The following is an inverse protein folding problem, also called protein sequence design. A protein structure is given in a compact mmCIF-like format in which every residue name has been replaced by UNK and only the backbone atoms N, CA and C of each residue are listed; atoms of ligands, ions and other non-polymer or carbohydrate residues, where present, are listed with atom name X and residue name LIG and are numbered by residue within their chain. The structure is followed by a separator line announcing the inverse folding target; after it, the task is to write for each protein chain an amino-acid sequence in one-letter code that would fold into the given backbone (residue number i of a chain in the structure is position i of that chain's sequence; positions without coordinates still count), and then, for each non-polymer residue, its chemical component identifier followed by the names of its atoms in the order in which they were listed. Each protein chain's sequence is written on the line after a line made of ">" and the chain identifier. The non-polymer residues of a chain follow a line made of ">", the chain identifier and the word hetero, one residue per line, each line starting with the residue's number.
data_IF_975513847972
#
_entry.id   IF_975513847972
#
_cell.length_a   1.000
_cell.length_b   1.000
_cell.length_c   1.000
_cell.angle_alpha   90.00
_cell.angle_beta   90.00
_cell.angle_gamma   90.00
#
_symmetry.space_group_name_H-M   'P 1'
#
loop_
_entity.id
_entity.type
_entity.pdbx_description
1 polymer ?
#
# COMPACT_ATOMS: atom_id res chain seq x y z
N UNK A 1 -8.57 -26.86 -3.32
CA UNK A 1 -9.22 -25.59 -2.54
C UNK A 1 -8.86 -25.93 -1.08
N UNK A 2 -8.74 -25.23 -0.23
CA UNK A 2 -8.66 -25.03 1.16
C UNK A 2 -7.37 -24.79 1.90
N UNK A 3 -7.03 -23.40 1.98
CA UNK A 3 -6.44 -23.29 2.73
C UNK A 3 -6.09 -21.58 3.64
N UNK A 4 -7.09 -20.87 2.89
CA UNK A 4 -7.53 -19.50 3.26
C UNK A 4 -8.37 -19.40 4.43
N UNK A 5 -9.27 -20.79 4.42
CA UNK A 5 -10.08 -20.46 5.98
C UNK A 5 -9.81 -20.94 7.40
N UNK A 6 -8.70 -21.32 7.34
CA UNK A 6 -8.14 -21.30 8.72
C UNK A 6 -7.55 -20.56 9.49
N UNK A 7 -6.83 -19.42 8.84
CA UNK A 7 -6.02 -18.32 9.09
C UNK A 7 -7.25 -17.65 9.86
N UNK A 8 -8.22 -17.06 9.00
CA UNK A 8 -9.70 -16.16 9.70
C UNK A 8 -9.98 -16.49 10.84
N UNK A 9 -10.48 -18.00 11.22
CA UNK A 9 -10.65 -18.23 12.49
C UNK A 9 -10.09 -17.49 13.70
N UNK A 10 -8.38 -17.85 13.49
CA UNK A 10 -7.77 -17.67 14.35
C UNK A 10 -7.82 -15.52 15.03
N UNK A 11 -8.06 -15.25 13.86
CA UNK A 11 -8.11 -14.04 13.88
C UNK A 11 -9.49 -13.46 14.82
N UNK A 12 -10.43 -14.15 14.99
CA UNK A 12 -12.07 -14.25 15.50
C UNK A 12 -11.78 -14.10 16.85
N UNK A 13 -11.04 -14.83 16.98
CA UNK A 13 -10.63 -15.03 18.81
C UNK A 13 -10.16 -14.25 19.73
N UNK A 14 -9.25 -13.19 18.93
CA UNK A 14 -8.78 -12.19 19.77
C UNK A 14 -9.62 -10.86 19.91
N UNK A 15 -10.43 -10.73 18.60
CA UNK A 15 -11.40 -9.51 18.93
C UNK A 15 -12.49 -9.78 20.20
N UNK A 16 -12.96 -11.34 19.91
CA UNK A 16 -14.28 -11.58 20.62
C UNK A 16 -13.80 -12.09 21.85
N UNK A 17 -12.35 -12.44 21.85
CA UNK A 17 -12.00 -12.58 23.48
C UNK A 17 -12.09 -10.99 24.05
N UNK A 18 -11.29 -10.08 23.36
CA UNK A 18 -11.32 -8.56 24.11
C UNK A 18 -12.96 -8.03 24.17
N UNK A 19 -13.98 -8.78 24.28
CA UNK A 19 -15.53 -8.39 23.65
C UNK A 19 -15.69 -7.14 22.70
N UNK A 20 -15.12 -7.18 21.62
CA UNK A 20 -15.18 -5.83 20.60
C UNK A 20 -16.12 -6.74 19.79
N UNK A 21 -17.73 -6.73 19.55
CA UNK A 21 -18.57 -6.86 18.26
C UNK A 21 -18.55 -6.41 16.47
N UNK A 22 -18.13 -7.49 15.99
CA UNK A 22 -17.90 -6.88 14.15
C UNK A 22 -18.85 -6.33 13.91
N UNK A 23 -18.94 -5.74 13.19
CA UNK A 23 -19.60 -5.18 11.87
C UNK A 23 -18.24 -4.99 10.94
N UNK A 24 -19.04 -6.09 9.90
CA UNK A 24 -17.89 -6.11 8.42
C UNK A 24 -17.35 -5.05 7.58
N UNK A 25 -18.48 -3.84 8.23
CA UNK A 25 -18.05 -2.86 7.64
C UNK A 25 -17.42 -1.30 8.60
N UNK A 26 -16.38 -1.52 8.09
CA UNK A 26 -14.83 -0.80 8.84
C UNK A 26 -14.17 -1.40 9.97
N UNK A 27 -13.72 -2.38 9.59
CA UNK A 27 -12.54 -2.71 10.71
C UNK A 27 -11.64 -1.76 11.09
N UNK A 28 -11.49 -0.50 10.62
CA UNK A 28 -10.88 0.80 10.91
C UNK A 28 -11.49 2.21 10.95
N UNK A 29 -12.97 1.65 11.46
CA UNK A 29 -13.70 2.39 11.88
C UNK A 29 -13.52 3.76 13.10
N UNK A 30 -13.66 4.69 13.32
CA UNK A 30 -13.32 5.71 14.44
C UNK A 30 -13.91 4.97 15.67
N UNK A 31 -15.19 4.39 15.53
CA UNK A 31 -15.69 3.76 16.60
C UNK A 31 -14.90 2.53 17.03
N UNK A 32 -14.59 1.59 16.12
CA UNK A 32 -13.64 0.32 16.74
C UNK A 32 -12.65 1.50 17.03
N UNK A 33 -11.86 1.88 16.68
CA UNK A 33 -10.63 2.67 17.49
C UNK A 33 -10.64 2.94 18.32
N UNK A 34 -11.62 3.90 18.62
CA UNK A 34 -12.07 4.36 20.16
C UNK A 34 -12.38 3.10 21.36
N UNK A 35 -12.95 1.90 20.88
CA UNK A 35 -12.92 0.94 21.44
C UNK A 35 -11.76 0.68 22.28
N UNK A 36 -10.71 0.45 21.01
CA UNK A 36 -9.58 -0.19 21.39
C UNK A 36 -8.95 0.75 22.32
N UNK A 37 -8.69 1.71 21.97
CA UNK A 37 -8.06 2.99 22.96
C UNK A 37 -8.34 3.16 24.44
N UNK A 38 -9.85 2.31 24.69
CA UNK A 38 -10.34 2.28 26.04
C UNK A 38 -10.35 0.99 26.46
N UNK A 39 -9.64 0.14 25.94
CA UNK A 39 -9.35 -0.90 26.40
C UNK A 39 -8.68 -1.34 27.42
N UNK A 40 -8.99 -1.63 28.62
CA UNK A 40 -7.89 -1.94 29.80
C UNK A 40 -6.76 -2.64 29.68
N UNK A 41 -7.06 -3.71 28.75
CA UNK A 41 -5.57 -4.50 28.40
C UNK A 41 -4.77 -3.96 27.55
N UNK A 42 -4.18 -2.94 27.56
CA UNK A 42 -3.29 -2.48 26.51
C UNK A 42 -2.33 -3.23 25.98
N UNK A 43 -2.04 -4.48 26.06
CA UNK A 43 -0.53 -5.39 25.65
C UNK A 43 -2.11 -6.21 24.40
N UNK A 44 -3.17 -6.53 25.06
CA UNK A 44 -4.11 -7.45 23.67
C UNK A 44 -4.85 -6.13 22.55
N UNK A 45 -4.71 -4.89 23.22
CA UNK A 45 -5.08 -3.69 22.33
C UNK A 45 -4.02 -4.09 21.01
N UNK A 46 -2.74 -4.11 21.61
CA UNK A 46 -1.53 -4.01 20.93
C UNK A 46 -1.37 -4.63 20.02
N UNK A 47 -0.87 -5.96 19.99
CA UNK A 47 -1.72 -6.93 19.19
C UNK A 47 -2.57 -7.16 18.67
N UNK A 48 -4.07 -6.96 19.12
CA UNK A 48 -4.88 -6.72 18.29
C UNK A 48 -4.82 -5.89 16.81
N UNK A 49 -4.66 -4.53 17.37
CA UNK A 49 -4.27 -3.35 16.45
C UNK A 49 -3.13 -3.89 15.07
N UNK A 50 -1.37 -4.14 15.91
CA UNK A 50 -0.57 -4.80 15.03
C UNK A 50 -0.79 -6.00 13.90
N UNK A 51 -1.82 -6.88 14.26
CA UNK A 51 -2.51 -7.98 13.48
C UNK A 51 -3.02 -7.88 12.22
N UNK A 52 -3.85 -6.81 12.85
CA UNK A 52 -5.25 -5.99 11.76
C UNK A 52 -4.56 -5.33 10.64
N UNK A 53 -3.80 -4.42 11.20
CA UNK A 53 -2.61 -3.39 10.37
C UNK A 53 -2.02 -4.01 9.75
N UNK A 54 -1.18 -5.39 10.13
CA UNK A 54 -0.27 -6.39 9.18
C UNK A 54 -1.32 -6.88 7.71
N UNK A 55 -2.46 -7.29 8.23
CA UNK A 55 -3.57 -7.68 6.98
C UNK A 55 -4.27 -6.89 6.16
N UNK A 56 -4.32 -5.08 6.88
CA UNK A 56 -4.50 -4.62 5.85
C UNK A 56 -3.46 -3.98 5.07
N UNK A 57 -2.42 -3.87 5.85
CA UNK A 57 -1.27 -3.18 4.60
C UNK A 57 -1.02 -4.18 3.44
N UNK A 58 -0.86 -5.63 4.01
CA UNK A 58 -1.06 -7.09 2.89
C UNK A 58 -2.31 -6.08 1.86
N UNK A 59 -3.20 -6.44 2.31
CA UNK A 59 -4.15 -5.94 1.14
C UNK A 59 -3.76 -4.67 0.33
N UNK A 60 -3.26 -3.70 1.14
CA UNK A 60 -2.83 -2.47 0.31
C UNK A 60 -1.37 -3.05 -0.72
N UNK A 61 -0.50 -3.42 -0.16
CA UNK A 61 0.61 -3.72 -0.64
C UNK A 61 0.12 -5.28 -2.15
N UNK A 62 -0.32 -5.60 -2.32
CA UNK A 62 -0.94 -6.27 -2.97
C UNK A 62 -1.36 -5.11 -4.55
N UNK A 63 -1.76 -4.05 -4.16
CA UNK A 63 -2.13 -2.78 -5.32
C UNK A 63 -1.24 -2.16 -5.50
N UNK A 64 -0.77 -1.64 -4.51
CA UNK A 64 0.22 -0.42 -4.17
C UNK A 64 1.48 -0.89 -3.49
N UNK A 65 2.58 -0.87 -4.22
CA UNK A 65 4.26 -1.38 -3.67
C UNK A 65 4.62 -0.44 -2.82
N UNK A 66 4.38 0.54 -3.22
CA UNK A 66 5.41 2.27 -2.60
C UNK A 66 4.64 1.91 -1.32
N UNK A 67 3.03 2.34 -1.04
CA UNK A 67 2.32 2.69 -0.01
C UNK A 67 1.94 1.54 1.43
N UNK A 68 2.24 0.28 0.52
CA UNK A 68 2.41 -1.08 1.22
C UNK A 68 4.02 -0.90 2.13
N UNK A 69 5.00 -0.75 1.10
CA UNK A 69 6.21 -0.69 1.97
C UNK A 69 6.24 0.42 3.28
N UNK A 70 5.61 2.08 2.71
CA UNK A 70 5.76 2.75 3.26
C UNK A 70 5.31 2.66 4.97
N UNK A 71 3.93 2.18 4.80
CA UNK A 71 2.95 1.71 6.15
C UNK A 71 3.66 0.49 6.81
N UNK A 72 4.09 -0.62 6.11
CA UNK A 72 5.26 -1.49 6.18
C UNK A 72 6.42 -1.38 7.55
N UNK A 73 6.91 -0.10 6.95
CA UNK A 73 8.30 0.54 7.82
C UNK A 73 7.74 1.17 9.09
N UNK A 74 6.70 1.97 8.71
CA UNK A 74 5.87 2.87 10.25
C UNK A 74 5.48 1.73 10.91
N UNK A 75 4.59 0.55 10.65
CA UNK A 75 4.52 -1.00 11.68
C UNK A 75 5.59 -0.85 12.12
N UNK A 76 6.81 -1.58 11.64
CA UNK A 76 7.98 -2.03 12.19
C UNK A 76 8.66 -1.52 13.01
N UNK A 77 8.66 0.30 12.54
CA UNK A 77 9.19 0.80 13.66
C UNK A 77 8.58 1.23 14.81
N UNK A 78 7.59 1.41 14.89
CA UNK A 78 6.36 1.60 15.55
C UNK A 78 6.76 0.31 16.90
N UNK A 79 6.35 -0.69 16.74
CA UNK A 79 6.52 -1.68 16.90
C UNK A 79 8.25 -1.97 17.43
N UNK A 80 9.23 -1.77 17.27
CA UNK A 80 10.60 -1.70 17.40
C UNK A 80 10.40 -0.59 19.06
N UNK A 81 10.14 0.13 18.51
CA UNK A 81 9.86 1.09 19.97
C UNK A 81 9.35 0.83 21.02
N UNK A 82 8.24 0.01 20.97
CA UNK A 82 7.83 -0.16 22.13
C UNK A 82 8.55 -1.52 22.85
N UNK A 83 8.82 -2.56 21.77
CA UNK A 83 9.68 -3.57 22.25
C UNK A 83 11.04 -3.08 22.88
N UNK A 84 11.41 -2.01 22.39
CA UNK A 84 12.85 -1.46 23.12
C UNK A 84 12.33 -0.72 24.29
N UNK A 85 11.51 -0.29 24.94
CA UNK A 85 10.39 -0.17 25.94
C UNK A 85 10.84 1.71 25.53
N UNK A 86 11.41 2.20 24.56
CA UNK A 86 10.99 3.09 24.26
C UNK A 86 9.95 4.07 24.00
N UNK A 87 9.09 3.33 24.14
CA UNK A 87 7.61 4.31 24.61
C UNK A 87 6.41 3.18 25.31
N UNK A 88 5.68 4.04 26.05
CA UNK A 88 5.10 3.01 26.61
C UNK A 88 3.74 2.81 26.14
N UNK A 89 2.71 1.84 26.75
CA UNK A 89 2.00 0.76 25.87
C UNK A 89 0.34 1.83 25.72
N UNK A 90 0.36 2.87 26.10
CA UNK A 90 -0.84 3.85 25.78
C UNK A 90 -0.31 4.55 24.39
N UNK A 91 1.03 5.26 24.37
CA UNK A 91 1.65 6.08 23.40
C UNK A 91 1.63 5.09 21.95
N UNK A 92 2.14 3.36 22.17
CA UNK A 92 1.87 2.94 21.02
C UNK A 92 0.76 2.15 20.13
N UNK A 93 -0.29 2.44 20.94
CA UNK A 93 -1.62 2.55 20.75
C UNK A 93 -1.92 3.08 19.76
N UNK A 94 -1.59 4.87 20.43
CA UNK A 94 -1.74 5.96 19.67
C UNK A 94 -1.47 5.84 18.21
N UNK A 95 -0.05 5.55 18.47
CA UNK A 95 0.75 5.73 16.65
C UNK A 95 -0.04 4.81 16.28
N UNK A 96 -0.06 3.65 16.63
CA UNK A 96 -1.18 2.57 15.78
C UNK A 96 -2.32 2.67 15.43
N UNK A 97 -2.73 3.48 15.90
CA UNK A 97 -4.42 4.69 15.59
C UNK A 97 -3.98 5.08 14.71
N UNK A 98 -3.51 6.13 14.47
CA UNK A 98 -2.59 6.81 13.78
C UNK A 98 -2.42 6.18 12.70
N UNK A 99 -1.41 5.21 12.52
CA UNK A 99 -1.46 4.30 11.46
C UNK A 99 -2.74 4.02 10.65
N UNK A 100 -3.60 3.09 11.56
CA UNK A 100 -4.86 2.90 11.13
C UNK A 100 -6.04 3.93 10.39
N UNK A 101 -5.49 4.74 10.91
CA UNK A 101 -6.03 5.81 10.15
C UNK A 101 -5.84 6.23 8.62
N UNK A 102 -4.31 6.51 9.01
CA UNK A 102 -3.53 6.97 7.28
C UNK A 102 -4.01 5.56 6.65
N UNK A 103 -3.90 4.53 6.89
CA UNK A 103 -3.99 3.21 5.84
C UNK A 103 -5.98 3.00 5.05
N UNK A 104 -6.87 3.55 6.50
CA UNK A 104 -8.03 3.78 5.79
C UNK A 104 -8.24 4.91 4.72
N UNK A 105 -7.54 5.88 5.45
CA UNK A 105 -7.31 7.03 4.20
C UNK A 105 -7.08 6.84 2.65
N UNK A 106 -5.81 6.14 2.75
CA UNK A 106 -5.53 5.75 1.40
C UNK A 106 -6.42 5.25 -0.09
N UNK A 107 -7.57 4.53 1.06
CA UNK A 107 -8.42 4.26 -0.30
C UNK A 107 -9.76 5.08 -0.68
N UNK A 108 -9.20 6.24 -0.31
CA UNK A 108 -10.15 7.59 -0.45
C UNK A 108 -8.93 8.63 -1.64
N UNK A 109 -8.19 8.23 -1.38
CA UNK A 109 -6.87 9.25 -1.86
C UNK A 109 -7.07 8.97 -3.60
N UNK A 110 -7.58 7.76 -4.25
CA UNK A 110 -7.64 7.50 -5.44
C UNK A 110 -8.62 8.03 -5.90
N UNK A 111 -10.14 8.69 -5.22
CA UNK A 111 -11.28 9.29 -5.39
C UNK A 111 -10.46 11.10 -5.46
N UNK A 112 -9.70 11.43 -4.62
CA UNK A 112 -9.58 12.91 -4.32
C UNK A 112 -8.84 13.30 -5.91
N UNK A 113 -8.45 12.11 -6.49
CA UNK A 113 -7.03 12.67 -7.48
C UNK A 113 -7.74 12.24 -8.66
N UNK A 114 -9.13 11.79 -8.75
CA UNK A 114 -9.92 11.51 -10.21
C UNK A 114 -8.57 10.10 -11.09
N UNK A 115 -8.03 9.25 -10.24
CA UNK A 115 -7.54 8.03 -10.48
C UNK A 115 -8.13 7.29 -9.84
N UNK A 116 -7.86 5.89 -10.50
CA UNK A 116 -8.32 4.44 -10.71
C UNK A 116 -6.83 3.67 -9.81
N UNK A 117 -7.49 2.76 -8.97
CA UNK A 117 -6.59 1.92 -8.02
C UNK A 117 -5.24 1.66 -8.50
N UNK A 118 -5.07 1.81 -10.22
CA UNK A 118 -3.41 1.18 -10.81
C UNK A 118 -3.55 2.02 -11.00
N UNK A 119 -3.93 3.37 -11.71
CA UNK A 119 -3.23 4.34 -11.60
C UNK A 119 -2.65 5.35 -10.41
N UNK A 120 -3.41 5.36 -9.53
CA UNK A 120 -2.49 6.03 -8.36
C UNK A 120 -1.41 5.51 -7.97
N UNK A 121 -1.14 4.14 -8.18
CA UNK A 121 -0.11 3.20 -7.52
C UNK A 121 0.83 3.37 -8.53
N UNK A 122 0.59 3.62 -9.97
CA UNK A 122 1.71 4.40 -10.88
C UNK A 122 2.26 5.64 -10.31
N UNK A 123 1.02 6.62 -9.93
CA UNK A 123 1.60 7.49 -9.80
C UNK A 123 2.53 8.07 -8.53
N UNK A 124 2.03 6.97 -7.07
CA UNK A 124 3.03 6.53 -5.75
C UNK A 124 4.57 6.41 -6.91
N UNK A 125 4.55 5.66 -7.29
CA UNK A 125 5.70 4.49 -8.02
C UNK A 125 6.64 5.78 -8.48
N UNK A 126 6.30 7.44 -9.03
CA UNK A 126 7.01 7.77 -9.90
C UNK A 126 7.07 9.10 -8.52
N UNK A 127 6.45 9.11 -7.95
CA UNK A 127 6.59 10.24 -6.56
C UNK A 127 7.84 9.50 -5.31
N UNK A 128 8.39 8.11 -5.56
CA UNK A 128 9.83 7.91 -4.47
C UNK A 128 10.72 8.56 -4.68
N UNK A 129 10.20 9.00 -5.66
CA UNK A 129 12.01 10.23 -5.41
C UNK A 129 11.39 11.72 -4.96
N UNK A 130 11.19 12.06 -4.49
CA UNK A 130 10.40 13.98 -3.87
C UNK A 130 10.69 14.61 -4.93
N UNK A 131 12.45 14.57 -5.35
CA UNK A 131 12.32 16.14 -6.20
C UNK A 131 11.97 15.64 -7.48
N UNK A 132 11.06 14.65 -8.24
CA UNK A 132 10.73 14.48 -9.31
C UNK A 132 8.97 15.22 -9.11
N UNK A 133 8.43 15.18 -7.92
CA UNK A 133 7.17 15.73 -7.29
C UNK A 133 7.63 17.49 -7.77
N UNK A 134 8.22 18.04 -7.08
CA UNK A 134 9.09 19.42 -6.95
C UNK A 134 9.20 19.92 -8.61
N UNK A 135 9.70 19.16 -9.40
CA UNK A 135 10.20 19.65 -10.54
C UNK A 135 9.25 19.69 -11.66
N UNK A 136 7.63 18.59 -11.64
CA UNK A 136 7.25 18.25 -12.51
C UNK A 136 5.88 18.55 -12.23
N UNK A 137 5.95 18.43 -11.15
CA UNK A 137 4.29 18.86 -10.24
C UNK A 137 3.27 17.60 -10.31
N UNK A 138 2.38 17.84 -9.47
CA UNK A 138 1.19 16.67 -9.52
C UNK A 138 0.56 16.34 -10.63
N UNK A 139 0.08 17.15 -11.93
CA UNK A 139 -0.35 17.48 -12.90
C UNK A 139 -0.06 16.54 -14.11
N UNK A 140 1.47 16.72 -14.25
CA UNK A 140 1.92 15.93 -15.01
C UNK A 140 2.64 14.15 -14.31
N UNK A 141 2.88 14.49 -13.02
CA UNK A 141 2.80 13.00 -12.95
C UNK A 141 1.70 12.09 -12.64
N UNK A 142 0.21 13.05 -12.77
CA UNK A 142 -1.09 12.28 -13.46
C UNK A 142 -1.05 11.68 -14.39
N UNK A 143 -0.38 12.90 -15.69
CA UNK A 143 -0.45 12.21 -16.92
C UNK A 143 0.52 11.08 -16.93
N UNK A 144 1.51 11.38 -16.60
CA UNK A 144 2.31 9.94 -16.79
C UNK A 144 1.81 8.52 -16.42
N UNK A 145 1.26 8.83 -14.68
CA UNK A 145 0.37 7.27 -14.03
C UNK A 145 -0.61 6.95 -15.29
N UNK A 146 -1.22 7.68 -15.96
CA UNK A 146 -2.78 7.83 -16.98
C UNK A 146 -1.69 6.88 -18.01
N UNK A 147 -0.97 7.44 -18.42
CA UNK A 147 -0.14 7.04 -19.58
C UNK A 147 0.53 5.68 -19.65
N UNK A 148 0.93 5.49 -18.45
CA UNK A 148 1.43 4.25 -17.89
C UNK A 148 0.68 3.26 -17.54
N UNK A 149 -0.59 2.92 -17.05
CA UNK A 149 -1.71 2.37 -17.08
C UNK A 149 -2.18 1.83 -18.46
N UNK A 150 -2.30 3.15 -19.00
CA UNK A 150 -2.87 2.74 -20.70
C UNK A 150 -1.60 2.08 -21.30
N UNK A 151 -0.75 2.11 -21.19
CA UNK A 151 0.27 1.52 -21.79
C UNK A 151 0.81 0.04 -21.34
N UNK A 152 0.02 0.10 -20.07
CA UNK A 152 0.21 -1.44 -19.20
C UNK A 152 -0.98 -2.34 -20.19
N UNK A 153 -2.02 -1.87 -19.91
CA UNK A 153 -3.34 -2.33 -20.10
C UNK A 153 -3.41 -2.74 -22.35
N UNK A 154 -2.47 -2.05 -22.71
CA UNK A 154 -1.81 -2.70 -24.09
C UNK A 154 -1.10 -3.74 -24.48
N UNK A 155 -0.26 -3.86 -23.17
CA UNK A 155 0.54 -5.11 -22.98
C UNK A 155 0.18 -5.95 -22.25
N UNK A 156 -0.86 -6.09 -21.70
CA UNK A 156 -1.11 -7.34 -20.20
C UNK A 156 -2.14 -8.51 -21.05
N UNK A 157 -2.14 -8.35 -22.47
CA UNK A 157 -2.60 -9.37 -23.42
C UNK A 157 -1.04 -10.41 -23.64
N UNK A 158 -0.12 -10.16 -23.66
CA UNK A 158 1.33 -10.89 -23.66
C UNK A 158 1.36 -11.73 -21.96
N UNK A 159 1.81 -12.56 -22.64
CA UNK A 159 1.99 -13.55 -21.43
C UNK A 159 3.46 -13.28 -20.20
N UNK A 160 2.87 -12.44 -19.55
CA UNK A 160 3.68 -11.89 -18.58
C UNK A 160 4.58 -12.84 -18.29
N UNK A 161 4.04 -13.97 -17.46
CA UNK A 161 4.23 -15.25 -17.19
C UNK A 161 6.16 -15.78 -17.19
N UNK A 162 6.60 -15.48 -18.70
CA UNK A 162 7.31 -15.97 -19.46
C UNK A 162 7.88 -14.71 -20.39
N UNK A 163 9.11 -14.30 -20.19
CA UNK A 163 9.92 -14.01 -20.60
C UNK A 163 10.72 -12.47 -20.36
N UNK A 164 12.08 -12.25 -20.11
CA UNK A 164 12.95 -11.52 -19.43
C UNK A 164 12.44 -10.27 -20.56
N UNK A 165 11.93 -10.71 -22.03
CA UNK A 165 12.29 -9.91 -23.31
C UNK A 165 10.92 -8.84 -22.59
N UNK A 166 10.18 -9.42 -22.50
CA UNK A 166 9.14 -8.45 -21.85
C UNK A 166 9.10 -7.73 -21.38
N UNK A 167 9.93 -7.52 -19.93
CA UNK A 167 10.23 -6.76 -18.97
C UNK A 167 11.38 -5.83 -19.99
N UNK A 168 11.82 -6.29 -20.66
CA UNK A 168 13.44 -5.64 -21.16
C UNK A 168 12.31 -4.14 -22.15
N UNK A 169 11.07 -4.54 -23.15
CA UNK A 169 10.21 -3.69 -23.71
C UNK A 169 9.81 -2.78 -22.94
N UNK A 170 9.03 -3.19 -21.61
CA UNK A 170 8.30 -2.23 -20.98
C UNK A 170 9.35 -1.23 -20.49
N UNK A 171 10.30 -1.73 -19.87
CA UNK A 171 11.39 -0.53 -19.39
C UNK A 171 11.25 0.39 -20.75
N UNK A 172 11.63 -0.17 -21.63
CA UNK A 172 11.84 0.77 -22.29
C UNK A 172 10.83 1.92 -23.47
N UNK A 173 10.02 1.32 -23.00
CA UNK A 173 8.67 2.27 -22.91
C UNK A 173 8.52 2.95 -21.32
N UNK A 174 8.46 2.85 -20.62
CA UNK A 174 8.33 4.02 -19.41
C UNK A 174 9.65 4.72 -19.38
N UNK A 175 10.91 4.24 -19.96
CA UNK A 175 12.05 5.00 -20.06
C UNK A 175 11.75 6.23 -20.82
N UNK A 176 10.96 5.90 -22.13
CA UNK A 176 10.41 6.67 -22.76
C UNK A 176 9.67 7.57 -22.86
N UNK A 177 8.49 7.29 -22.12
CA UNK A 177 7.61 8.43 -21.33
C UNK A 177 8.07 9.11 -20.57
N UNK A 178 8.83 8.56 -19.40
CA UNK A 178 9.98 9.37 -18.17
C UNK A 178 10.13 10.83 -19.40
N UNK A 179 10.74 10.57 -20.36
CA UNK A 179 12.02 11.60 -20.73
C UNK A 179 10.84 12.48 -21.67
N UNK A 180 9.62 11.58 -21.91
CA UNK A 180 8.58 12.62 -22.84
C UNK A 180 8.34 14.09 -22.25
N UNK A 181 8.03 13.65 -20.40
CA UNK A 181 7.35 14.51 -19.89
C UNK A 181 8.43 15.38 -19.29
N UNK A 182 10.04 14.67 -19.29
CA UNK A 182 10.65 15.84 -18.89
C UNK A 182 11.32 15.22 -17.02
N UNK A 183 11.04 14.27 -17.18
CA UNK A 183 11.26 13.29 -15.58
C UNK A 183 13.02 13.41 -15.28
N UNK A 184 13.57 13.84 -14.38
CA UNK A 184 14.98 14.04 -13.86
C UNK A 184 15.73 12.63 -14.51
N UNK A 185 16.67 13.16 -14.90
CA UNK A 185 17.41 12.02 -15.64
C UNK A 185 17.97 10.83 -14.44
N UNK A 186 19.04 11.61 -13.52
CA UNK A 186 19.36 11.32 -12.25
C UNK A 186 18.65 10.53 -11.16
N UNK A 187 17.21 10.75 -11.14
CA UNK A 187 16.22 10.01 -10.70
C UNK A 187 15.51 8.70 -11.59
N UNK A 188 15.79 8.94 -12.78
CA UNK A 188 14.99 8.11 -14.01
C UNK A 188 15.04 6.72 -13.59
N UNK A 189 16.32 5.92 -13.62
CA UNK A 189 16.78 5.15 -12.83
C UNK A 189 15.54 3.99 -12.27
N UNK A 190 16.17 4.62 -11.14
CA UNK A 190 15.15 4.08 -9.63
C UNK A 190 13.38 4.61 -10.07
N UNK A 191 13.50 5.38 -10.20
CA UNK A 191 11.65 5.31 -10.58
C UNK A 191 11.58 4.69 -11.92
N UNK A 192 11.91 4.19 -12.82
CA UNK A 192 11.47 3.15 -13.78
C UNK A 192 11.81 1.43 -13.21
N UNK A 193 12.68 1.23 -12.17
CA UNK A 193 12.44 0.08 -11.56
C UNK A 193 11.34 -0.10 -10.98
N UNK A 194 11.00 1.30 -9.71
CA UNK A 194 9.95 0.93 -9.03
C UNK A 194 8.14 1.18 -10.07
N UNK A 195 8.46 1.95 -11.09
CA UNK A 195 7.65 1.56 -11.75
C UNK A 195 7.24 0.10 -12.58
N UNK A 196 8.25 -0.74 -13.04
CA UNK A 196 8.17 -2.02 -13.24
C UNK A 196 7.83 -3.08 -12.48
N UNK A 197 8.40 -2.74 -11.23
CA UNK A 197 7.88 -3.64 -9.82
C UNK A 197 6.34 -3.42 -9.96
N UNK A 198 5.76 -2.31 -9.75
CA UNK A 198 4.14 -1.74 -9.77
C UNK A 198 3.41 -2.60 -10.95
N UNK A 199 4.03 -2.61 -11.92
CA UNK A 199 3.13 -2.86 -13.10
C UNK A 199 3.16 -4.28 -13.24
N UNK A 200 4.83 -5.26 -12.65
CA UNK A 200 4.11 -6.66 -12.61
C UNK A 200 3.01 -6.84 -11.68
N UNK A 201 3.08 -5.95 -10.55
CA UNK A 201 1.94 -6.83 -9.56
C UNK A 201 0.87 -6.52 -9.88
N UNK A 202 0.56 -5.40 -10.93
CA UNK A 202 -1.07 -4.65 -11.49
C UNK A 202 -1.25 -5.93 -12.59
N UNK A 203 -0.04 -6.27 -13.32
CA UNK A 203 -0.36 -7.27 -14.42
C UNK A 203 -0.59 -9.01 -13.76
N UNK A 204 -0.25 -9.29 -12.56
CA UNK A 204 -0.50 -10.28 -11.43
C UNK A 204 -2.07 -10.66 -11.26
N UNK A 205 -2.39 -9.01 -10.87
CA UNK A 205 -3.09 -8.79 -10.39
C UNK A 205 -4.79 -8.99 -11.57
N UNK A 206 -4.50 -8.50 -12.45
CA UNK A 206 -5.51 -8.93 -14.15
C UNK A 206 -5.11 -9.87 -14.11
N UNK A 207 -4.76 -10.71 -14.47
CA UNK A 207 -4.75 -12.25 -14.80
C UNK A 207 -5.22 -12.85 -14.12
N UNK A 208 -5.22 -13.19 -12.73
CA UNK A 208 -5.63 -13.82 -11.70
C UNK A 208 -7.08 -13.24 -11.30
N UNK A 209 -7.57 -12.57 -11.78
CA UNK A 209 -9.08 -11.87 -11.58
C UNK A 209 -9.98 -12.59 -12.99
#
# INVERSE_FOLDING_TARGET
>A
MQKSLIVSDRIIDIFEAAGIQKPELSILSDGFLEEVRGMPQKNLAFEALKKLLSDQIKITTKRNLVRGKSFMNMLEETIKRYTNRSIEAAQVIEELIELAKKVRDEKNRGKELNLTEDEIAFYDALGVNDSAVTILGDETLRKIALELTDMLRKSVTIDWTIKESVRAQIRLKVKKILRKYGYPPDKQDSATQTVLEQAELVARNWVAA
#
